data_IF_059710824039
#
_entry.id   IF_059710824039
#
_cell.length_a   1.000
_cell.length_b   1.000
_cell.length_c   1.000
_cell.angle_alpha   90.00
_cell.angle_beta   90.00
_cell.angle_gamma   90.00
#
_symmetry.space_group_name_H-M   'P 1'
#
loop_
_entity.id
_entity.type
_entity.pdbx_description
1 polymer ?
#
# COMPACT_ATOMS: atom_id res chain seq x y z
N UNK A 1 73.80 -1.15 0.13
CA UNK A 1 73.09 0.45 0.69
C UNK A 1 72.02 0.61 -0.91
N UNK A 2 71.95 0.16 -1.74
CA UNK A 2 70.83 0.57 -3.10
C UNK A 2 69.81 -0.39 -2.34
N UNK A 3 69.74 -1.79 -1.79
CA UNK A 3 68.51 -2.52 -1.82
C UNK A 3 67.59 -2.37 -0.71
N UNK A 4 68.40 -1.29 0.24
CA UNK A 4 66.65 -0.80 1.18
C UNK A 4 65.89 0.42 0.84
N UNK A 5 66.41 1.23 -0.24
CA UNK A 5 65.91 1.81 -0.69
C UNK A 5 64.65 1.76 -1.49
N UNK A 6 64.89 0.12 -2.40
CA UNK A 6 64.01 0.05 -3.39
C UNK A 6 63.18 -0.97 -2.57
N UNK A 7 63.33 -1.63 -1.24
CA UNK A 7 62.31 -2.28 -0.91
C UNK A 7 61.28 -1.29 0.15
N UNK A 8 61.98 -0.38 0.40
CA UNK A 8 61.37 0.90 1.20
C UNK A 8 59.89 1.70 0.11
N UNK A 9 60.68 1.96 -1.07
CA UNK A 9 60.06 2.16 -1.88
C UNK A 9 58.71 1.17 -2.43
N UNK A 10 58.78 0.18 -2.59
CA UNK A 10 57.84 -0.97 -2.74
C UNK A 10 57.01 -0.95 -1.91
N UNK A 11 57.43 -1.40 -0.37
CA UNK A 11 56.17 -1.27 0.88
C UNK A 11 55.37 0.38 0.83
N UNK A 12 56.16 1.05 0.28
CA UNK A 12 55.03 2.37 0.14
C UNK A 12 54.66 2.49 -0.60
N UNK A 13 54.61 2.00 -1.84
CA UNK A 13 53.60 1.94 -3.00
C UNK A 13 52.48 1.07 -2.76
N UNK A 14 52.89 0.12 -2.24
CA UNK A 14 52.35 -0.83 -1.86
C UNK A 14 51.20 -0.74 -1.07
N UNK A 15 51.16 0.08 -0.12
CA UNK A 15 50.73 0.74 1.20
C UNK A 15 50.00 1.76 0.36
N UNK A 16 50.50 2.38 -0.21
CA UNK A 16 49.64 3.45 -0.95
C UNK A 16 48.36 2.99 -1.83
N UNK A 17 48.74 1.73 -2.70
CA UNK A 17 47.75 1.14 -3.68
C UNK A 17 46.57 0.48 -2.57
N UNK A 18 46.25 -0.15 -1.22
CA UNK A 18 46.02 -0.71 -0.66
C UNK A 18 44.91 0.69 -0.14
N UNK A 19 45.98 1.90 0.79
CA UNK A 19 44.73 2.59 1.23
C UNK A 19 43.45 3.38 -0.44
N UNK A 20 44.77 3.47 -1.33
CA UNK A 20 43.72 3.98 -2.50
C UNK A 20 42.61 3.06 -3.00
N UNK A 21 42.65 1.59 -3.06
CA UNK A 21 41.69 0.46 -3.47
C UNK A 21 40.58 0.72 -2.69
N UNK A 22 41.25 1.02 -1.13
CA UNK A 22 40.30 0.65 -0.50
C UNK A 22 39.21 1.97 -0.12
N UNK A 23 39.62 3.03 -0.26
CA UNK A 23 39.15 4.40 -0.77
C UNK A 23 37.93 4.37 -1.54
N UNK A 24 38.43 3.77 -3.00
CA UNK A 24 37.62 3.45 -3.78
C UNK A 24 36.80 2.38 -3.32
N UNK A 25 36.68 1.31 -3.06
CA UNK A 25 35.71 -0.09 -2.44
C UNK A 25 34.49 0.91 -1.64
N UNK A 26 35.47 1.68 -0.72
CA UNK A 26 34.00 2.41 -0.21
C UNK A 26 33.28 3.23 -0.37
N UNK A 27 33.78 3.97 -1.56
CA UNK A 27 33.06 4.93 -2.20
C UNK A 27 31.97 4.31 -3.35
N UNK A 28 32.47 3.21 -3.89
CA UNK A 28 31.47 2.54 -4.40
C UNK A 28 30.22 1.69 -4.06
N UNK A 29 30.91 1.02 -2.37
CA UNK A 29 29.63 0.79 -1.66
C UNK A 29 29.22 2.17 -1.64
N UNK A 30 29.33 3.22 -1.36
CA UNK A 30 28.61 4.23 -0.38
C UNK A 30 27.79 4.59 -1.93
N UNK A 31 27.93 4.64 -2.94
CA UNK A 31 27.63 4.99 -4.06
C UNK A 31 25.73 4.21 -4.56
N UNK A 32 26.78 3.14 -4.49
CA UNK A 32 25.44 1.84 -4.61
C UNK A 32 24.41 1.69 -3.65
N UNK A 33 24.64 2.28 -2.26
CA UNK A 33 23.97 1.91 -1.35
C UNK A 33 22.99 3.32 -1.83
N UNK A 34 23.41 4.69 -1.92
CA UNK A 34 22.58 5.90 -2.36
C UNK A 34 21.75 5.46 -3.59
N UNK A 35 22.23 5.03 -4.36
CA UNK A 35 21.52 4.76 -5.34
C UNK A 35 20.73 3.52 -5.10
N UNK A 36 20.54 2.19 -4.24
CA UNK A 36 19.70 1.82 -4.37
C UNK A 36 18.41 2.46 -3.30
N UNK A 37 18.92 3.06 -1.99
CA UNK A 37 17.75 3.79 -1.71
C UNK A 37 17.23 4.69 -2.07
N UNK A 38 17.52 5.57 -3.41
CA UNK A 38 16.88 6.51 -4.40
C UNK A 38 15.91 5.56 -5.16
N UNK A 39 16.12 4.45 -5.65
CA UNK A 39 16.04 3.68 -6.21
C UNK A 39 14.15 3.17 -5.35
N UNK A 40 14.36 2.73 -4.43
CA UNK A 40 13.75 2.01 -3.28
C UNK A 40 12.37 3.46 -3.30
N UNK A 41 13.08 4.58 -2.86
CA UNK A 41 12.74 5.67 -3.02
C UNK A 41 11.30 6.26 -3.95
N UNK A 42 12.15 6.54 -5.36
CA UNK A 42 11.42 6.40 -6.55
C UNK A 42 10.55 5.27 -6.41
N UNK A 43 10.46 3.92 -6.56
CA UNK A 43 9.18 3.05 -6.50
C UNK A 43 8.07 3.41 -5.41
N UNK A 44 8.68 3.51 -4.41
CA UNK A 44 7.65 3.83 -3.16
C UNK A 44 6.87 5.03 -4.08
N UNK A 45 7.49 6.12 -4.00
CA UNK A 45 6.19 7.29 -4.66
C UNK A 45 6.11 7.10 -6.18
N UNK A 46 6.30 6.17 -6.62
CA UNK A 46 5.61 5.49 -8.11
C UNK A 46 4.85 4.90 -7.64
N UNK A 47 4.75 3.99 -6.89
CA UNK A 47 3.64 2.96 -6.24
C UNK A 47 2.26 3.92 -5.39
N UNK A 48 2.93 5.22 -5.06
CA UNK A 48 1.30 6.34 -3.97
C UNK A 48 1.19 6.82 -5.09
N UNK A 49 1.80 7.55 -6.35
CA UNK A 49 1.06 7.79 -7.24
C UNK A 49 -0.09 6.93 -7.98
N UNK A 50 0.59 5.90 -8.29
CA UNK A 50 -0.18 4.71 -8.67
C UNK A 50 -1.57 4.81 -8.55
N UNK A 51 -1.08 4.36 -6.67
CA UNK A 51 -2.59 4.54 -6.30
C UNK A 51 -3.20 5.59 -5.74
N UNK A 52 -2.75 7.15 -5.98
CA UNK A 52 -3.17 7.90 -5.86
C UNK A 52 -4.09 8.54 -7.15
N UNK A 53 -3.64 7.84 -8.28
CA UNK A 53 -4.27 7.96 -9.59
C UNK A 53 -5.75 6.80 -9.73
N UNK A 54 -5.41 5.94 -8.56
CA UNK A 54 -6.41 5.01 -8.92
C UNK A 54 -8.04 5.88 -8.45
N UNK A 55 -7.17 6.21 -6.94
CA UNK A 55 -8.29 7.18 -5.97
C UNK A 55 -8.79 8.00 -6.72
N UNK A 56 -8.33 8.93 -7.50
CA UNK A 56 -8.99 9.75 -7.55
C UNK A 56 -9.83 9.43 -9.07
N UNK A 57 -9.31 7.97 -10.03
CA UNK A 57 -10.39 7.54 -10.85
C UNK A 57 -11.47 6.62 -9.97
N UNK A 58 -11.57 6.39 -9.37
CA UNK A 58 -12.46 5.64 -8.45
C UNK A 58 -13.83 6.59 -7.48
N UNK A 59 -13.07 7.82 -6.92
CA UNK A 59 -14.11 8.67 -6.23
C UNK A 59 -14.74 9.93 -7.68
N UNK A 60 -14.08 9.69 -9.02
CA UNK A 60 -14.75 10.63 -10.10
C UNK A 60 -15.89 9.90 -10.23
N UNK A 61 -15.44 8.39 -10.05
CA UNK A 61 -16.75 7.62 -10.87
C UNK A 61 -18.28 7.65 -9.98
N UNK A 62 -18.37 7.61 -8.65
CA UNK A 62 -19.44 8.12 -7.68
C UNK A 62 -19.88 9.22 -7.81
N UNK A 63 -19.17 10.36 -7.63
CA UNK A 63 -19.20 11.88 -8.14
C UNK A 63 -20.30 12.10 -9.74
N UNK A 64 -19.58 11.34 -10.54
CA UNK A 64 -20.67 11.39 -11.72
C UNK A 64 -21.73 10.84 -11.44
N UNK A 65 -21.75 9.82 -11.15
CA UNK A 65 -22.98 9.28 -10.96
C UNK A 65 -24.00 9.79 -10.32
N UNK A 66 -23.68 10.75 -8.82
CA UNK A 66 -24.01 11.38 -8.18
C UNK A 66 -25.25 12.81 -8.90
N UNK A 67 -23.86 13.47 -9.91
CA UNK A 67 -24.01 14.78 -10.53
C UNK A 67 -25.23 14.39 -11.28
N UNK A 68 -25.60 13.04 -12.28
CA UNK A 68 -26.60 12.59 -13.27
C UNK A 68 -27.42 12.33 -12.64
N UNK A 69 -27.38 11.78 -11.67
CA UNK A 69 -28.68 11.62 -10.62
C UNK A 69 -29.44 12.57 -9.92
N UNK A 70 -28.94 13.37 -9.77
CA UNK A 70 -29.06 15.12 -9.08
C UNK A 70 -30.00 15.98 -10.68
N UNK A 71 -29.49 15.86 -11.57
CA UNK A 71 -30.03 16.44 -12.63
C UNK A 71 -31.07 15.98 -13.30
N UNK A 72 -31.27 14.46 -12.91
CA UNK A 72 -32.33 13.84 -13.84
C UNK A 72 -33.43 14.20 -12.29
N UNK A 73 -33.06 14.31 -11.48
CA UNK A 73 -34.21 14.50 -9.70
C UNK A 73 -34.95 16.03 -9.61
N UNK A 74 -33.76 16.97 -10.90
CA UNK A 74 -33.93 18.48 -10.91
C UNK A 74 -34.84 18.34 -12.02
N UNK A 75 -34.87 17.76 -13.23
CA UNK A 75 -35.23 17.75 -14.18
C UNK A 75 -36.75 16.89 -13.86
N UNK A 76 -37.07 15.85 -13.42
CA UNK A 76 -38.15 15.30 -12.91
C UNK A 76 -39.19 16.12 -11.75
N UNK A 77 -37.98 16.78 -10.51
CA UNK A 77 -39.00 17.87 -9.60
C UNK A 77 -39.86 18.80 -10.64
N UNK A 78 -39.41 19.40 -11.65
CA UNK A 78 -39.76 20.53 -12.59
C UNK A 78 -41.57 20.81 -12.83
N UNK A 79 -41.68 18.78 -13.20
CA UNK A 79 -42.77 18.52 -13.58
C UNK A 79 -43.40 17.14 -12.36
N UNK A 80 -43.55 17.63 -11.30
CA UNK A 80 -43.75 16.44 -10.28
C UNK A 80 -45.07 15.87 -10.64
N UNK A 81 -46.27 16.19 -11.25
CA UNK A 81 -47.36 15.49 -11.55
C UNK A 81 -47.28 14.29 -12.94
N UNK A 82 -45.87 14.45 -14.07
CA UNK A 82 -46.10 13.79 -14.65
C UNK A 82 -44.76 12.68 -14.49
N UNK A 83 -44.02 12.83 -13.16
CA UNK A 83 -43.26 11.62 -12.88
C UNK A 83 -43.73 10.77 -11.87
N UNK A 84 -44.09 9.47 -12.10
CA UNK A 84 -44.19 8.62 -10.62
C UNK A 84 -43.25 8.65 -9.81
N UNK A 85 -44.16 9.19 -8.84
CA UNK A 85 -42.45 9.00 -6.74
C UNK A 85 -41.99 7.76 -7.23
N UNK A 86 -42.66 6.57 -7.23
CA UNK A 86 -41.18 5.78 -7.32
C UNK A 86 -40.41 5.96 -7.94
N UNK A 87 -40.56 6.71 -9.01
CA UNK A 87 -38.94 6.64 -9.76
C UNK A 87 -37.94 8.04 -9.19
N UNK A 88 -38.66 9.14 -8.42
CA UNK A 88 -37.69 9.92 -7.61
C UNK A 88 -37.01 8.97 -6.33
N UNK A 89 -37.65 8.49 -6.01
CA UNK A 89 -37.03 7.32 -4.78
C UNK A 89 -36.04 6.34 -5.13
N UNK A 90 -36.47 5.84 -6.19
CA UNK A 90 -34.99 5.19 -7.09
C UNK A 90 -34.04 6.16 -7.43
N UNK A 91 -33.91 7.36 -7.48
CA UNK A 91 -32.57 7.87 -7.75
C UNK A 91 -32.05 8.34 -6.28
N UNK A 92 -33.10 8.87 -5.41
CA UNK A 92 -32.25 9.21 -4.11
C UNK A 92 -31.79 7.73 -3.73
N UNK A 93 -32.32 6.61 -3.80
CA UNK A 93 -31.59 5.45 -2.84
C UNK A 93 -30.26 5.44 -3.58
N UNK A 94 -30.47 5.80 -4.83
CA UNK A 94 -28.62 5.57 -6.18
C UNK A 94 -28.20 6.66 -5.51
N UNK A 95 -28.34 7.68 -4.93
CA UNK A 95 -27.50 8.69 -4.41
C UNK A 95 -26.53 8.42 -3.32
N UNK A 96 -27.87 7.89 -2.06
CA UNK A 96 -27.36 7.23 -1.00
C UNK A 96 -26.10 6.02 -0.74
N UNK A 97 -26.42 5.42 -1.93
CA UNK A 97 -25.48 4.34 -2.36
C UNK A 97 -24.49 5.03 -3.06
N UNK A 98 -24.50 5.93 -3.64
CA UNK A 98 -23.09 6.39 -4.19
C UNK A 98 -22.27 6.81 -3.06
N UNK A 99 -23.13 7.90 -2.01
CA UNK A 99 -22.43 8.50 -0.88
C UNK A 99 -21.80 7.41 0.32
N UNK A 100 -22.21 6.26 0.54
CA UNK A 100 -21.51 5.13 0.97
C UNK A 100 -20.41 4.40 0.54
N UNK A 101 -20.48 4.50 -0.92
CA UNK A 101 -19.05 3.75 -1.54
C UNK A 101 -18.59 5.05 -1.82
N UNK A 102 -18.10 6.42 -1.15
CA UNK A 102 -17.30 7.40 -1.63
C UNK A 102 -16.91 7.27 -0.04
N UNK A 103 -18.06 6.91 1.09
CA UNK A 103 -17.21 7.23 1.75
C UNK A 103 -16.14 5.35 2.69
N UNK A 104 -16.38 4.66 1.86
CA UNK A 104 -16.14 3.05 1.55
C UNK A 104 -14.60 3.20 1.32
N UNK A 105 -14.66 4.25 -0.02
CA UNK A 105 -13.49 4.26 -0.67
C UNK A 105 -11.97 5.24 0.13
N UNK A 106 -13.08 6.30 0.96
CA UNK A 106 -12.28 7.04 1.38
C UNK A 106 -11.35 6.25 2.37
N UNK A 107 -12.15 5.65 3.07
CA UNK A 107 -11.98 4.61 4.61
C UNK A 107 -10.90 3.86 3.95
N UNK A 108 -10.61 3.41 2.96
CA UNK A 108 -9.69 2.13 2.45
C UNK A 108 -8.18 2.71 2.44
N UNK A 109 -8.70 4.07 2.23
CA UNK A 109 -7.52 4.97 1.36
C UNK A 109 -6.31 5.52 2.70
N UNK A 110 -7.56 6.20 3.66
CA UNK A 110 -7.21 6.32 5.00
C UNK A 110 -6.17 5.39 5.88
N UNK A 111 -7.11 3.77 5.63
CA UNK A 111 -6.49 2.68 6.44
C UNK A 111 -5.07 2.32 5.93
N UNK A 112 -5.02 2.43 4.97
CA UNK A 112 -3.45 2.34 3.96
C UNK A 112 -2.62 3.07 4.33
N UNK A 113 -3.16 4.94 4.39
CA UNK A 113 -2.16 6.23 4.46
C UNK A 113 -1.94 6.35 6.08
N UNK A 114 -2.24 5.38 6.76
CA UNK A 114 -2.09 5.45 7.94
C UNK A 114 -0.79 4.46 7.90
N UNK A 115 0.20 4.89 8.20
CA UNK A 115 1.34 4.38 8.95
C UNK A 115 1.20 3.75 9.85
N UNK A 116 0.66 2.86 10.63
CA UNK A 116 0.56 1.83 11.49
C UNK A 116 2.50 1.89 12.06
N UNK A 117 2.56 2.71 13.29
CA UNK A 117 4.04 2.15 13.57
C UNK A 117 3.27 0.66 13.91
N UNK A 118 4.35 0.08 13.60
CA UNK A 118 4.62 -1.65 13.86
C UNK A 118 4.32 -1.65 15.32
N UNK A 119 3.13 -1.98 16.49
CA UNK A 119 3.72 -2.42 17.97
C UNK A 119 4.29 -3.94 17.94
N UNK A 120 5.59 -4.21 17.83
CA UNK A 120 6.34 -5.35 17.68
C UNK A 120 6.07 -5.84 19.14
N UNK A 121 5.28 -6.96 19.43
CA UNK A 121 5.31 -7.30 20.70
C UNK A 121 5.17 -8.90 20.36
N UNK A 122 5.51 -9.55 21.26
CA UNK A 122 5.70 -11.26 21.00
C UNK A 122 4.28 -11.67 20.95
N UNK A 123 3.98 -12.91 19.88
CA UNK A 123 2.38 -13.12 19.86
C UNK A 123 2.40 -14.78 18.49
N UNK A 124 2.24 -15.64 19.62
CA UNK A 124 1.91 -16.85 19.38
C UNK A 124 1.19 -16.61 17.62
N UNK A 125 1.88 -17.55 16.62
CA UNK A 125 1.34 -17.66 15.28
C UNK A 125 -0.29 -18.06 15.25
N UNK A 126 -0.02 -19.39 16.00
CA UNK A 126 -1.31 -19.82 16.11
C UNK A 126 -2.76 -19.47 16.91
N UNK A 127 -2.41 -18.83 17.90
CA UNK A 127 -3.46 -17.81 18.63
C UNK A 127 -4.19 -16.86 17.69
N UNK A 128 -3.02 -16.08 16.63
CA UNK A 128 -3.37 -15.10 15.82
C UNK A 128 -4.46 -15.71 14.82
N UNK A 129 -4.16 -17.06 14.40
CA UNK A 129 -4.95 -17.82 13.11
C UNK A 129 -5.98 -17.85 13.73
N UNK A 130 -6.28 -18.52 14.96
CA UNK A 130 -7.42 -19.69 15.38
C UNK A 130 -8.37 -17.77 15.42
N UNK A 131 -7.69 -16.65 16.04
CA UNK A 131 -8.77 -15.42 16.27
C UNK A 131 -9.62 -15.28 14.75
N UNK A 132 -8.29 -14.73 13.57
CA UNK A 132 -9.03 -14.96 12.32
C UNK A 132 -9.87 -16.08 11.88
N UNK A 133 -9.29 -17.22 12.19
CA UNK A 133 -10.58 -17.90 11.40
C UNK A 133 -11.95 -17.69 12.31
N UNK A 134 -11.96 -17.85 13.64
CA UNK A 134 -13.65 -17.06 14.66
C UNK A 134 -14.18 -16.19 13.60
N UNK A 135 -13.16 -14.64 12.94
CA UNK A 135 -13.70 -14.02 12.71
C UNK A 135 -13.99 -14.34 11.20
N UNK A 136 -13.91 -15.06 10.17
CA UNK A 136 -14.07 -15.18 9.00
C UNK A 136 -14.96 -16.28 9.16
N UNK A 137 -15.09 -17.19 10.00
CA UNK A 137 -16.39 -18.84 9.68
C UNK A 137 -17.19 -17.97 9.49
N UNK A 138 -18.16 -16.92 9.61
CA UNK A 138 -19.67 -16.88 9.83
C UNK A 138 -19.80 -16.32 7.88
N UNK A 139 -18.80 -15.38 7.40
CA UNK A 139 -18.66 -15.37 6.04
C UNK A 139 -18.38 -16.70 5.23
N UNK A 140 -17.64 -17.33 5.55
CA UNK A 140 -17.35 -18.82 5.18
C UNK A 140 -18.52 -19.70 5.26
N UNK A 141 -19.43 -19.84 6.65
CA UNK A 141 -20.58 -20.20 6.32
C UNK A 141 -21.75 -19.42 5.25
N UNK A 142 -21.86 -18.76 5.44
CA UNK A 142 -22.80 -17.74 4.74
C UNK A 142 -23.06 -18.03 2.84
N UNK A 143 -21.12 -18.43 2.46
CA UNK A 143 -20.94 -18.66 1.24
C UNK A 143 -21.41 -20.26 0.84
N UNK A 144 -21.65 -21.49 2.28
CA UNK A 144 -20.90 -22.56 1.88
C UNK A 144 -19.88 -22.74 1.62
N UNK A 145 -18.85 -22.55 2.25
CA UNK A 145 -17.46 -22.52 1.96
C UNK A 145 -16.70 -23.20 3.13
N UNK A 146 -16.25 -24.68 3.27
CA UNK A 146 -15.65 -25.27 4.31
C UNK A 146 -14.61 -24.85 4.21
N UNK A 147 -13.95 -24.24 5.35
CA UNK A 147 -12.43 -23.56 6.23
C UNK A 147 -11.89 -24.87 6.82
N UNK A 148 -10.88 -25.42 6.07
CA UNK A 148 -10.22 -26.57 6.63
C UNK A 148 -8.24 -26.01 6.78
N UNK A 149 -7.63 -26.43 8.11
CA UNK A 149 -6.61 -26.33 8.78
C UNK A 149 -6.20 -27.09 9.65
N UNK A 150 -4.88 -26.68 9.52
CA UNK A 150 -3.80 -27.72 10.58
C UNK A 150 -2.37 -26.92 10.99
N UNK A 151 -2.40 -26.18 12.12
CA UNK A 151 -1.09 -25.70 12.56
C UNK A 151 0.07 -26.46 13.06
N UNK A 152 1.26 -25.92 12.67
CA UNK A 152 2.75 -26.10 13.32
C UNK A 152 2.15 -26.73 14.91
N UNK A 153 3.17 -27.26 15.26
CA UNK A 153 3.14 -27.47 16.77
C UNK A 153 4.31 -26.41 17.30
N UNK A 154 4.96 -26.50 16.17
CA UNK A 154 6.51 -25.34 16.70
C UNK A 154 6.99 -24.27 16.04
N UNK A 155 5.64 -23.23 16.19
CA UNK A 155 5.69 -21.78 14.98
C UNK A 155 6.51 -21.03 16.41
N UNK A 156 6.95 -20.32 15.95
CA UNK A 156 7.89 -18.93 16.44
C UNK A 156 6.75 -17.90 17.38
N UNK A 157 6.94 -17.51 18.74
CA UNK A 157 6.39 -17.39 19.89
C UNK A 157 6.78 -15.75 20.02
#
# INVERSE_FOLDING_TARGET
MVWGWVLLGVAIGGGAMVVLARGYYQRTLQRTATLEAQARQSERLAFVGALASGLAHEVRNPLSTLRLNLQLLAEDLENPDSVPAPRMRSRVQVLRREVERLNDVLNDYLRFARQRQLEREPANLNDVLDELLEFVRPEGLRRNVEIRYQFAPDVPR
#
